data_IF_645045631242
#
_entry.id   IF_645045631242
#
_cell.length_a   1.000
_cell.length_b   1.000
_cell.length_c   1.000
_cell.angle_alpha   90.00
_cell.angle_beta   90.00
_cell.angle_gamma   90.00
#
_symmetry.space_group_name_H-M   'P 1'
#
loop_
_entity.id
_entity.type
_entity.pdbx_description
1 polymer ?
#
# COMPACT_ATOMS: atom_id res chain seq x y z
N UNK A 1 18.58 -1.63 12.05
CA UNK A 1 18.39 -3.45 12.45
C UNK A 1 16.70 -3.34 12.04
N UNK A 2 16.27 -3.64 10.96
CA UNK A 2 14.62 -3.86 10.24
C UNK A 2 14.62 -5.23 10.73
N UNK A 3 13.94 -5.44 11.65
CA UNK A 3 13.45 -7.32 11.71
C UNK A 3 12.49 -7.82 10.26
N UNK A 4 12.61 -8.52 10.22
CA UNK A 4 11.51 -9.77 9.65
C UNK A 4 10.56 -9.88 9.93
N UNK A 5 10.16 -8.37 9.90
CA UNK A 5 8.29 -9.08 10.36
C UNK A 5 7.66 -9.86 9.20
N UNK A 6 7.71 -11.21 9.42
CA UNK A 6 6.93 -11.82 8.43
C UNK A 6 5.38 -11.50 8.88
N UNK A 7 4.72 -11.11 7.94
CA UNK A 7 3.59 -10.91 7.52
C UNK A 7 2.72 -11.94 7.39
N UNK A 8 2.24 -12.25 8.33
CA UNK A 8 2.10 -14.08 8.80
C UNK A 8 0.81 -14.32 7.80
N UNK A 9 -0.13 -13.76 7.14
CA UNK A 9 -1.27 -13.72 6.89
C UNK A 9 -1.11 -13.12 4.82
N UNK A 10 -0.34 -12.63 4.52
CA UNK A 10 0.07 -12.25 2.98
C UNK A 10 -0.19 -13.15 2.45
N UNK A 11 -0.84 -13.22 1.68
CA UNK A 11 -0.72 -14.52 0.13
C UNK A 11 -0.36 -14.16 -1.29
N UNK A 12 -0.24 -12.69 -1.17
CA UNK A 12 0.54 -12.20 -2.64
C UNK A 12 0.84 -10.69 -2.67
N UNK A 13 1.00 -10.29 -3.69
CA UNK A 13 1.60 -8.44 -4.14
C UNK A 13 0.90 -8.51 -4.95
N UNK A 14 0.15 -7.26 -5.71
CA UNK A 14 -0.23 -6.50 -6.95
C UNK A 14 0.53 -5.26 -6.90
N UNK A 15 1.08 -5.14 -8.05
CA UNK A 15 2.02 -4.12 -8.88
C UNK A 15 1.68 -3.50 -10.37
N UNK A 16 2.07 -2.27 -10.66
CA UNK A 16 1.84 -1.80 -11.85
C UNK A 16 2.84 -2.56 -12.68
N UNK A 17 3.10 -2.16 -14.14
CA UNK A 17 4.08 -2.42 -15.18
C UNK A 17 5.63 -2.05 -14.41
N UNK A 18 5.46 -0.80 -14.21
CA UNK A 18 6.27 0.03 -12.97
C UNK A 18 7.51 -0.99 -13.11
N UNK A 19 7.13 -2.00 -11.91
CA UNK A 19 7.40 -2.68 -10.64
C UNK A 19 7.97 -3.84 -11.52
N UNK A 20 8.10 -4.17 -12.55
CA UNK A 20 8.93 -5.61 -13.76
C UNK A 20 10.07 -5.18 -13.61
N UNK A 21 10.63 -6.66 -12.48
CA UNK A 21 12.01 -6.36 -12.62
C UNK A 21 12.76 -6.60 -11.01
N UNK A 22 13.28 -6.06 -10.63
CA UNK A 22 13.63 -5.54 -9.14
C UNK A 22 13.19 -6.46 -8.05
N UNK A 23 11.49 -5.26 -8.09
CA UNK A 23 10.29 -5.48 -7.14
C UNK A 23 9.78 -7.31 -7.51
N UNK A 24 9.75 -7.86 -8.85
CA UNK A 24 9.28 -9.62 -8.87
C UNK A 24 10.29 -10.28 -8.06
N UNK A 25 11.41 -10.20 -8.63
CA UNK A 25 12.67 -10.95 -8.08
C UNK A 25 12.39 -11.00 -6.48
N UNK A 26 12.43 -9.86 -5.65
CA UNK A 26 12.98 -9.68 -4.63
C UNK A 26 11.62 -10.33 -3.73
N UNK A 27 9.95 -9.74 -4.09
CA UNK A 27 9.43 -10.84 -3.78
C UNK A 27 8.94 -12.12 -3.99
N UNK A 28 9.67 -12.83 -5.17
CA UNK A 28 9.76 -14.23 -5.65
C UNK A 28 10.80 -14.79 -4.97
N UNK A 29 11.85 -14.15 -4.97
CA UNK A 29 13.17 -14.84 -3.65
C UNK A 29 13.15 -14.89 -2.51
N UNK A 30 12.75 -13.48 -1.83
CA UNK A 30 13.57 -13.32 -0.72
C UNK A 30 11.83 -13.59 0.08
N UNK A 31 10.84 -13.41 -0.46
CA UNK A 31 9.30 -13.13 0.68
C UNK A 31 8.80 -14.68 0.13
N UNK A 32 8.76 -15.92 -1.03
CA UNK A 32 8.61 -16.78 -1.39
C UNK A 32 7.38 -16.49 -1.84
N UNK A 33 7.02 -15.20 -2.30
CA UNK A 33 5.43 -14.90 -2.33
C UNK A 33 5.06 -14.26 -3.89
N UNK A 34 3.77 -14.04 -4.94
CA UNK A 34 3.60 -14.29 -6.01
C UNK A 34 3.18 -12.33 -6.14
N UNK A 35 4.05 -11.91 -7.11
CA UNK A 35 3.77 -9.92 -7.43
C UNK A 35 2.72 -10.60 -8.63
N UNK A 36 1.60 -9.89 -8.74
CA UNK A 36 0.96 -9.88 -9.77
C UNK A 36 0.99 -8.37 -10.13
N UNK A 37 1.73 -8.46 -11.72
CA UNK A 37 1.58 -7.06 -12.51
C UNK A 37 0.31 -6.80 -13.35
N UNK A 38 -0.24 -5.59 -12.95
CA UNK A 38 -1.19 -5.34 -13.98
C UNK A 38 -0.18 -4.87 -15.17
N UNK A 39 -0.64 -4.72 -16.38
CA UNK A 39 -0.42 -4.21 -17.51
C UNK A 39 -1.15 -2.53 -17.72
N UNK A 40 -0.27 -1.75 -18.10
CA UNK A 40 -1.27 -0.75 -18.54
C UNK A 40 -2.41 -0.82 -19.10
N UNK A 41 -3.38 -0.45 -19.21
CA UNK A 41 -4.86 -0.34 -19.83
C UNK A 41 -4.27 0.53 -21.05
N UNK A 42 -5.03 -0.02 -22.24
CA UNK A 42 -5.35 1.00 -23.63
C UNK A 42 -5.76 2.23 -23.37
N UNK A 43 -5.49 3.16 -24.20
CA UNK A 43 -5.86 4.29 -24.12
C UNK A 43 -7.60 5.03 -23.95
N UNK A 44 -8.43 4.55 -23.14
CA UNK A 44 -9.54 3.84 -22.47
C UNK A 44 -9.24 3.91 -21.08
N UNK A 45 -10.43 4.20 -20.34
CA UNK A 45 -10.15 4.50 -18.46
C UNK A 45 -10.95 3.24 -19.10
N UNK A 46 -10.61 2.23 -17.40
CA UNK A 46 -10.90 1.09 -17.56
C UNK A 46 -10.92 0.67 -15.96
N UNK A 47 -11.78 -0.20 -14.70
CA UNK A 47 -11.59 -0.08 -13.80
C UNK A 47 -11.07 -1.27 -13.18
N UNK A 48 -9.73 -0.90 -12.72
CA UNK A 48 -9.21 -2.05 -11.81
C UNK A 48 -9.22 -2.62 -10.44
N UNK A 49 -10.06 -3.43 -10.23
CA UNK A 49 -11.00 -3.52 -8.74
C UNK A 49 -9.85 -3.76 -7.98
N UNK A 50 -8.94 -4.28 -7.76
CA UNK A 50 -7.59 -3.98 -6.52
C UNK A 50 -7.18 -2.81 -6.56
N UNK A 51 -7.10 -1.77 -7.73
CA UNK A 51 -6.02 -0.34 -7.64
C UNK A 51 -7.38 0.36 -6.78
N UNK A 52 -8.46 0.27 -7.27
CA UNK A 52 -9.90 1.14 -6.30
C UNK A 52 -9.66 1.20 -5.05
N UNK A 53 -9.39 -0.07 -4.49
CA UNK A 53 -9.10 -0.73 -2.93
C UNK A 53 -8.12 0.31 -2.51
N UNK A 54 -7.02 0.54 -3.04
CA UNK A 54 -6.14 1.04 -2.26
C UNK A 54 -6.48 2.63 -2.87
N UNK A 55 -6.54 3.41 -4.24
CA UNK A 55 -6.82 4.54 -4.20
C UNK A 55 -7.91 5.04 -3.47
N UNK A 56 -8.69 4.48 -3.10
CA UNK A 56 -9.87 4.68 -1.74
C UNK A 56 -9.40 5.21 -0.12
N UNK A 57 -8.32 4.01 -0.10
CA UNK A 57 -7.67 4.02 1.23
C UNK A 57 -6.98 5.19 0.99
N UNK A 58 -6.23 5.66 0.14
CA UNK A 58 -5.32 6.83 0.17
C UNK A 58 -6.40 8.30 -0.20
N UNK A 59 -7.43 7.95 -0.24
CA UNK A 59 -8.27 8.92 -0.65
C UNK A 59 -9.03 9.52 0.86
N UNK A 60 -9.61 8.07 1.76
CA UNK A 60 -9.70 8.38 3.33
C UNK A 60 -8.72 9.10 4.02
N UNK A 61 -7.17 9.27 3.61
CA UNK A 61 -6.21 9.79 4.20
C UNK A 61 -6.05 11.18 3.69
N UNK A 62 -6.35 11.93 2.79
CA UNK A 62 -6.91 13.11 2.61
C UNK A 62 -7.84 13.50 3.23
N UNK A 63 -8.80 13.11 4.40
CA UNK A 63 -9.11 14.10 5.39
C UNK A 63 -7.99 14.17 6.61
N UNK A 64 -7.14 13.50 7.03
CA UNK A 64 -5.96 13.36 7.50
C UNK A 64 -4.91 14.91 7.26
N UNK A 65 -5.30 16.02 7.66
CA UNK A 65 -4.40 17.37 7.90
C UNK A 65 -3.11 16.94 7.59
N UNK A 66 -2.67 16.26 8.88
CA UNK A 66 -0.84 15.96 8.70
C UNK A 66 -0.94 14.83 7.79
N UNK A 67 -1.48 13.96 7.05
CA UNK A 67 -0.54 13.15 6.31
C UNK A 67 -0.94 13.40 4.79
N UNK A 68 -1.23 15.07 4.63
CA UNK A 68 -1.68 15.79 3.07
C UNK A 68 0.10 16.18 3.05
N UNK A 69 0.95 16.05 3.50
CA UNK A 69 2.74 16.75 3.55
C UNK A 69 3.25 15.49 4.12
N UNK A 70 4.30 15.42 4.13
CA UNK A 70 5.72 15.04 4.99
C UNK A 70 6.33 16.23 6.38
N UNK A 71 5.18 16.26 7.07
CA UNK A 71 5.82 17.45 8.01
C UNK A 71 6.40 16.79 9.09
N UNK A 72 6.35 15.30 9.40
CA UNK A 72 7.21 15.28 10.50
C UNK A 72 8.81 14.57 10.09
N UNK A 73 9.36 15.25 10.87
CA UNK A 73 10.57 15.44 11.17
C UNK A 73 11.35 13.66 11.65
N UNK A 74 11.02 13.24 12.25
CA UNK A 74 11.31 11.89 12.87
C UNK A 74 10.54 10.56 11.91
N UNK A 75 11.10 9.79 11.43
CA UNK A 75 10.28 8.37 10.59
C UNK A 75 9.16 7.46 11.18
N UNK A 76 9.65 7.63 12.21
CA UNK A 76 8.57 6.93 13.68
C UNK A 76 7.75 7.59 14.04
N UNK A 77 7.60 8.57 13.59
CA UNK A 77 6.57 9.92 13.94
C UNK A 77 5.97 9.85 12.70
N UNK A 78 6.27 9.98 12.08
CA UNK A 78 5.57 9.49 10.10
C UNK A 78 4.84 8.21 10.22
N UNK A 79 5.82 7.39 10.37
CA UNK A 79 4.71 6.25 10.45
C UNK A 79 3.66 5.73 11.71
N UNK A 80 3.53 6.01 12.70
CA UNK A 80 2.94 6.24 13.76
C UNK A 80 1.52 7.26 13.46
N UNK A 81 1.57 8.79 12.79
CA UNK A 81 0.67 9.36 11.55
C UNK A 81 -0.46 8.57 11.19
N UNK A 82 0.58 7.33 10.01
CA UNK A 82 -0.17 6.93 9.21
C UNK A 82 -1.06 5.59 10.24
N UNK A 83 -0.50 5.03 11.14
CA UNK A 83 -1.27 3.97 11.84
C UNK A 83 -2.34 4.41 12.78
N UNK A 84 -2.41 5.42 13.05
CA UNK A 84 -3.54 6.35 13.95
C UNK A 84 -4.45 6.38 12.40
N UNK A 85 -4.63 7.23 11.17
CA UNK A 85 -4.97 7.24 10.59
C UNK A 85 -5.65 6.28 10.31
N UNK A 86 -4.98 5.03 10.00
CA UNK A 86 -5.91 3.76 9.35
C UNK A 86 -6.56 3.19 10.52
N UNK A 87 -6.16 3.20 12.18
CA UNK A 87 -6.84 2.76 13.25
C UNK A 87 -8.54 3.67 13.00
N UNK A 88 -8.12 5.45 13.01
CA UNK A 88 -9.40 5.81 13.17
C UNK A 88 -10.50 5.58 11.98
N UNK A 89 -9.64 5.29 10.63
CA UNK A 89 -10.70 4.26 9.15
C UNK A 89 -11.50 3.51 9.78
N UNK A 90 -10.39 2.36 10.53
CA UNK A 90 -11.14 1.51 10.79
C UNK A 90 -12.38 0.97 11.86
N UNK A 91 -12.21 2.04 12.99
CA UNK A 91 -13.24 1.81 13.50
C UNK A 91 -14.35 2.47 12.91
N UNK A 92 -14.02 3.89 12.16
CA UNK A 92 -15.38 4.42 11.73
C UNK A 92 -16.24 4.05 10.63
N UNK A 93 -15.59 2.35 10.29
CA UNK A 93 -16.28 2.03 8.99
C UNK A 93 -16.49 0.51 9.57
N UNK A 94 -16.14 -0.42 10.58
CA UNK A 94 -16.02 -1.49 10.75
C UNK A 94 -17.52 -1.56 11.74
N UNK A 95 -17.77 -0.13 12.52
CA UNK A 95 -18.43 0.34 13.62
C UNK A 95 -20.07 0.66 12.54
#
# INVERSE_FOLDING_TARGET
MYSKQRLLNIKAFSGDEGYRGTAVKFVEKVLGLKLHISKKIKDTFAVLPKRWIVERTFAWFGNYRRLSKDYEILISTAENMVRIAMLSIMVTKCV
#
